data_IF_261888779557
#
_entry.id   IF_261888779557
#
_cell.length_a   1.000
_cell.length_b   1.000
_cell.length_c   1.000
_cell.angle_alpha   90.00
_cell.angle_beta   90.00
_cell.angle_gamma   90.00
#
_symmetry.space_group_name_H-M   'P 1'
#
loop_
_entity.id
_entity.type
_entity.pdbx_description
1 polymer ?
#
# COMPACT_ATOMS: atom_id res chain seq x y z
N UNK A 1 -47.79 -41.60 -60.51
CA UNK A 1 -48.01 -41.16 -58.84
C UNK A 1 -49.42 -40.75 -59.16
N UNK A 2 -50.78 -41.25 -58.64
CA UNK A 2 -51.52 -40.49 -58.40
C UNK A 2 -51.68 -40.10 -56.68
N UNK A 3 -51.22 -38.57 -56.72
CA UNK A 3 -51.22 -37.95 -55.33
C UNK A 3 -52.66 -37.73 -55.19
N UNK A 4 -52.99 -38.50 -54.04
CA UNK A 4 -54.17 -38.42 -53.59
C UNK A 4 -54.66 -36.90 -52.99
N UNK A 5 -55.70 -36.82 -53.09
CA UNK A 5 -56.53 -35.35 -52.53
C UNK A 5 -56.03 -35.18 -51.10
N UNK A 6 -56.45 -36.36 -50.12
CA UNK A 6 -55.48 -36.33 -48.86
C UNK A 6 -54.56 -35.75 -48.50
N UNK A 7 -53.08 -36.45 -49.47
CA UNK A 7 -52.11 -36.26 -49.35
C UNK A 7 -51.71 -34.74 -49.78
N UNK A 8 -52.32 -34.37 -50.77
CA UNK A 8 -52.14 -32.88 -51.04
C UNK A 8 -52.94 -31.88 -50.25
N UNK A 9 -53.69 -31.95 -49.34
CA UNK A 9 -54.35 -31.16 -48.06
C UNK A 9 -53.42 -31.37 -47.37
N UNK A 10 -53.21 -32.83 -46.68
CA UNK A 10 -51.79 -32.92 -45.49
C UNK A 10 -50.92 -32.05 -45.70
N UNK A 11 -50.54 -32.05 -46.81
CA UNK A 11 -49.27 -31.27 -47.41
C UNK A 11 -48.99 -30.14 -47.23
N UNK A 12 -50.79 -28.55 -47.53
CA UNK A 12 -50.74 -27.42 -47.46
C UNK A 12 -50.92 -27.52 -46.22
N UNK A 13 -51.61 -28.05 -44.88
CA UNK A 13 -51.97 -27.92 -43.81
C UNK A 13 -50.30 -27.77 -43.27
N UNK A 14 -49.42 -28.58 -43.28
CA UNK A 14 -48.15 -28.73 -43.16
C UNK A 14 -47.31 -27.48 -43.42
N UNK A 15 -47.85 -26.93 -44.56
CA UNK A 15 -47.03 -25.82 -45.07
C UNK A 15 -47.79 -24.50 -44.36
N UNK A 16 -49.00 -24.43 -44.20
CA UNK A 16 -49.22 -23.30 -43.13
C UNK A 16 -48.97 -23.48 -41.87
N UNK A 17 -49.43 -24.51 -41.05
CA UNK A 17 -48.44 -24.78 -39.56
C UNK A 17 -46.96 -24.14 -40.06
N UNK A 18 -46.11 -24.53 -40.63
CA UNK A 18 -44.81 -23.78 -40.99
C UNK A 18 -44.22 -22.46 -41.03
N UNK A 19 -45.87 -22.06 -41.89
CA UNK A 19 -45.43 -20.64 -41.94
C UNK A 19 -45.84 -19.73 -40.62
N UNK A 20 -46.71 -20.34 -40.19
CA UNK A 20 -46.85 -19.95 -38.52
C UNK A 20 -46.32 -19.60 -37.65
N UNK A 21 -45.46 -20.77 -37.41
CA UNK A 21 -44.31 -21.35 -36.66
C UNK A 21 -43.22 -20.42 -37.03
N UNK A 22 -43.07 -20.13 -38.09
CA UNK A 22 -41.91 -19.44 -38.44
C UNK A 22 -42.12 -18.03 -38.37
N UNK A 23 -43.39 -17.11 -38.29
CA UNK A 23 -43.80 -15.90 -37.74
C UNK A 23 -43.95 -15.86 -36.80
N UNK A 24 -44.44 -16.90 -36.07
CA UNK A 24 -44.47 -17.20 -34.04
C UNK A 24 -42.78 -16.94 -34.05
N UNK A 25 -41.76 -17.25 -34.68
CA UNK A 25 -40.77 -17.39 -34.45
C UNK A 25 -39.80 -15.83 -34.54
N UNK A 26 -40.19 -15.23 -35.47
CA UNK A 26 -39.53 -13.76 -35.65
C UNK A 26 -40.04 -13.16 -34.85
N UNK A 27 -41.72 -12.93 -34.52
CA UNK A 27 -42.36 -12.23 -33.64
C UNK A 27 -41.28 -12.28 -32.24
N UNK A 28 -41.09 -13.62 -31.94
CA UNK A 28 -40.11 -13.92 -30.19
C UNK A 28 -38.80 -13.10 -30.81
N UNK A 29 -38.20 -13.18 -31.51
CA UNK A 29 -36.88 -12.95 -32.13
C UNK A 29 -36.68 -11.20 -31.80
N UNK A 30 -37.95 -10.71 -32.36
CA UNK A 30 -37.98 -9.03 -32.30
C UNK A 30 -38.23 -8.47 -31.37
N UNK A 31 -39.46 -9.68 -30.22
CA UNK A 31 -39.67 -9.10 -28.72
C UNK A 31 -38.46 -9.30 -27.94
N UNK A 32 -37.95 -10.34 -28.23
CA UNK A 32 -36.87 -10.93 -27.13
C UNK A 32 -35.33 -9.82 -27.43
N UNK A 33 -34.99 -9.37 -29.12
CA UNK A 33 -34.12 -8.96 -29.21
C UNK A 33 -32.71 -10.09 -29.49
N UNK A 34 -33.28 -11.63 -29.30
CA UNK A 34 -32.39 -12.50 -28.98
C UNK A 34 -32.53 -13.46 -30.99
N UNK A 35 -31.50 -13.86 -31.20
CA UNK A 35 -31.37 -14.97 -32.14
C UNK A 35 -32.04 -16.29 -31.85
N UNK A 36 -31.23 -16.69 -30.62
CA UNK A 36 -32.10 -17.79 -30.10
C UNK A 36 -31.87 -17.49 -28.65
N UNK A 37 -33.51 -18.61 -27.92
CA UNK A 37 -33.59 -18.80 -26.50
C UNK A 37 -33.01 -19.93 -25.82
N UNK A 38 -33.12 -21.07 -26.67
CA UNK A 38 -32.70 -22.03 -25.79
C UNK A 38 -32.12 -22.51 -26.83
N UNK A 39 -31.25 -24.02 -26.06
CA UNK A 39 -29.94 -24.34 -26.61
C UNK A 39 -30.47 -25.51 -27.78
N UNK A 40 -31.81 -26.11 -27.98
CA UNK A 40 -32.66 -26.68 -29.01
C UNK A 40 -32.55 -25.77 -30.39
N UNK A 41 -32.00 -24.45 -30.39
CA UNK A 41 -32.38 -23.49 -31.72
C UNK A 41 -30.76 -23.13 -32.15
N UNK A 42 -30.05 -23.46 -31.00
CA UNK A 42 -28.78 -22.98 -31.47
C UNK A 42 -27.58 -23.99 -30.53
N UNK A 43 -27.06 -24.94 -30.77
CA UNK A 43 -26.37 -25.39 -29.58
C UNK A 43 -24.98 -25.05 -29.34
N UNK A 44 -24.57 -24.61 -30.76
CA UNK A 44 -23.22 -23.76 -30.71
C UNK A 44 -22.92 -22.67 -30.05
N UNK A 45 -23.83 -21.49 -30.79
CA UNK A 45 -24.36 -19.77 -29.68
C UNK A 45 -24.54 -20.34 -28.61
N UNK A 46 -25.45 -20.93 -28.00
CA UNK A 46 -25.42 -21.29 -26.67
C UNK A 46 -24.42 -21.70 -25.98
N UNK A 47 -23.39 -22.21 -26.38
CA UNK A 47 -22.40 -23.04 -25.66
C UNK A 47 -21.18 -21.53 -25.87
N UNK A 48 -21.24 -21.10 -27.03
CA UNK A 48 -20.62 -19.83 -26.92
C UNK A 48 -21.11 -18.53 -25.64
N UNK A 49 -22.32 -18.15 -25.82
CA UNK A 49 -23.05 -17.35 -24.86
C UNK A 49 -22.48 -17.69 -23.66
N UNK A 50 -22.61 -19.30 -23.41
CA UNK A 50 -22.24 -19.30 -21.83
C UNK A 50 -20.99 -19.01 -21.50
N UNK A 51 -19.97 -19.25 -22.40
CA UNK A 51 -18.63 -19.00 -21.93
C UNK A 51 -18.21 -17.70 -22.16
N UNK A 52 -19.40 -16.73 -22.38
CA UNK A 52 -18.93 -15.32 -22.63
C UNK A 52 -19.61 -15.00 -21.76
N UNK A 53 -20.59 -15.48 -20.99
CA UNK A 53 -21.60 -15.08 -19.70
C UNK A 53 -20.32 -14.72 -18.65
N UNK A 54 -20.02 -16.16 -18.70
CA UNK A 54 -18.45 -16.92 -17.66
C UNK A 54 -17.65 -15.97 -17.45
N UNK A 55 -17.00 -15.39 -18.41
CA UNK A 55 -15.92 -14.68 -18.25
C UNK A 55 -16.20 -13.34 -17.97
N UNK A 56 -17.69 -12.52 -18.40
CA UNK A 56 -17.78 -10.98 -18.34
C UNK A 56 -18.04 -11.49 -16.66
N UNK A 57 -18.85 -12.41 -16.43
CA UNK A 57 -18.81 -12.35 -14.98
C UNK A 57 -17.69 -12.35 -13.83
N UNK A 58 -16.66 -13.32 -14.77
CA UNK A 58 -15.39 -13.30 -13.70
C UNK A 58 -14.92 -11.49 -13.89
N UNK A 59 -15.11 -11.10 -15.31
CA UNK A 59 -14.37 -9.40 -15.43
C UNK A 59 -15.10 -8.65 -14.18
N UNK A 60 -16.27 -8.71 -13.86
CA UNK A 60 -17.15 -8.42 -12.78
C UNK A 60 -16.72 -8.22 -11.42
N UNK A 61 -16.42 -9.48 -11.28
CA UNK A 61 -15.93 -9.83 -9.47
C UNK A 61 -14.32 -9.37 -9.88
N UNK A 62 -13.63 -9.22 -10.89
CA UNK A 62 -12.17 -8.96 -10.47
C UNK A 62 -12.26 -7.54 -10.25
N UNK A 63 -13.08 -6.69 -11.56
CA UNK A 63 -13.12 -4.85 -10.79
C UNK A 63 -13.97 -4.85 -9.67
N UNK A 64 -14.68 -5.59 -8.87
CA UNK A 64 -15.18 -5.55 -7.63
C UNK A 64 -14.01 -5.52 -6.64
N UNK A 65 -13.06 -6.76 -6.88
CA UNK A 65 -11.92 -6.47 -6.11
C UNK A 65 -11.09 -5.71 -5.85
N UNK A 66 -10.68 -4.99 -7.35
CA UNK A 66 -10.29 -4.49 -7.60
C UNK A 66 -10.56 -3.03 -6.52
N UNK A 67 -11.86 -2.77 -6.93
CA UNK A 67 -12.04 -1.42 -6.32
C UNK A 67 -11.95 -1.80 -4.73
N UNK A 68 -12.80 -2.54 -4.13
CA UNK A 68 -11.96 -3.14 -2.86
C UNK A 68 -10.44 -2.66 -2.56
N UNK A 69 -10.00 -3.33 -3.71
CA UNK A 69 -8.44 -3.15 -2.87
C UNK A 69 -8.03 -1.60 -3.21
N UNK A 70 -8.30 -0.88 -4.11
CA UNK A 70 -8.34 0.68 -4.25
C UNK A 70 -8.90 1.32 -2.87
N UNK A 71 -9.72 0.98 -2.64
CA UNK A 71 -10.41 1.90 -1.15
C UNK A 71 -9.57 1.41 -0.09
N UNK A 72 -9.15 0.15 0.29
CA UNK A 72 -8.31 -0.13 1.29
C UNK A 72 -6.85 0.55 1.53
N UNK A 73 -6.23 0.67 -0.55
CA UNK A 73 -4.85 1.38 -0.09
C UNK A 73 -5.01 2.82 -0.29
N UNK A 74 -6.35 3.41 -0.36
CA UNK A 74 -6.35 4.90 -0.03
C UNK A 74 -6.50 5.46 1.21
N UNK A 75 -7.39 4.36 1.78
CA UNK A 75 -7.37 4.42 3.67
C UNK A 75 -5.79 4.28 4.04
N UNK A 76 -5.13 3.30 4.05
CA UNK A 76 -3.75 2.86 4.00
C UNK A 76 -2.75 4.30 3.87
N UNK A 77 -2.73 4.82 2.71
CA UNK A 77 -2.00 6.31 2.09
C UNK A 77 -2.38 7.12 2.89
N UNK A 78 -3.78 7.71 2.97
CA UNK A 78 -4.44 8.51 4.34
C UNK A 78 -3.98 8.49 5.52
N UNK A 79 -3.87 7.45 6.31
CA UNK A 79 -3.54 6.95 7.65
C UNK A 79 -2.03 7.29 7.63
N UNK A 80 -0.97 6.80 7.09
CA UNK A 80 0.51 6.82 6.81
C UNK A 80 0.62 8.91 6.32
N UNK A 81 -0.31 9.34 5.73
CA UNK A 81 -0.08 10.26 5.63
C UNK A 81 -0.57 11.17 6.75
N UNK A 82 -1.45 11.03 7.53
CA UNK A 82 -1.31 11.64 9.06
C UNK A 82 -0.24 11.29 9.52
N UNK A 83 0.10 10.37 9.77
CA UNK A 83 1.45 10.20 10.66
C UNK A 83 2.59 10.37 10.27
N UNK A 84 2.84 11.04 9.34
CA UNK A 84 3.46 11.72 8.37
C UNK A 84 3.90 13.64 9.19
N UNK A 85 2.48 13.96 8.68
CA UNK A 85 2.15 15.47 9.60
C UNK A 85 2.46 15.15 10.58
N UNK A 86 2.41 14.51 11.39
CA UNK A 86 1.99 14.09 13.30
C UNK A 86 3.26 14.11 13.72
N UNK A 87 4.46 13.62 12.88
CA UNK A 87 6.39 13.45 12.46
C UNK A 87 6.30 14.59 12.44
N UNK A 88 5.49 15.01 11.61
CA UNK A 88 6.74 16.38 11.14
C UNK A 88 6.23 17.04 12.32
N UNK A 89 5.18 17.71 12.91
CA UNK A 89 4.95 18.40 14.10
C UNK A 89 5.81 17.79 14.89
N UNK A 90 6.08 17.02 15.25
CA UNK A 90 7.16 16.56 16.63
C UNK A 90 8.26 16.84 15.99
N UNK A 91 8.98 16.70 14.61
CA UNK A 91 10.03 17.36 14.71
C UNK A 91 10.39 18.52 15.09
N UNK A 92 9.79 19.58 14.34
CA UNK A 92 9.36 21.31 14.44
C UNK A 92 9.38 21.32 16.25
N UNK A 93 8.59 20.53 17.10
CA UNK A 93 9.10 20.59 18.12
C UNK A 93 10.00 20.19 18.93
N UNK A 94 10.95 19.09 18.67
CA UNK A 94 12.26 18.95 18.95
C UNK A 94 13.41 20.47 18.21
N UNK A 95 13.10 20.91 17.30
CA UNK A 95 13.90 21.72 16.67
C UNK A 95 14.00 23.31 17.59
N UNK A 96 12.32 23.33 18.43
CA UNK A 96 11.85 24.44 19.36
C UNK A 96 13.18 23.74 20.59
N UNK A 97 12.75 22.90 21.06
CA UNK A 97 13.37 22.51 22.15
C UNK A 97 15.27 22.59 21.99
N UNK A 98 15.68 22.67 20.97
CA UNK A 98 17.25 22.97 21.57
C UNK A 98 17.64 24.66 21.35
N UNK A 99 16.32 25.53 21.23
CA UNK A 99 16.75 26.82 21.75
C UNK A 99 16.77 27.33 23.15
N UNK A 100 18.64 27.70 23.33
CA UNK A 100 18.88 28.14 24.77
C UNK A 100 18.07 28.84 25.26
N UNK A 101 17.00 29.16 24.97
CA UNK A 101 15.93 31.18 25.64
C UNK A 101 15.14 29.47 26.16
N UNK A 102 15.07 28.82 26.12
CA UNK A 102 13.90 27.90 27.09
C UNK A 102 14.42 27.73 28.75
N UNK A 103 13.42 27.64 29.26
CA UNK A 103 13.30 27.89 30.59
C UNK A 103 12.69 26.29 30.66
N UNK A 104 12.52 25.60 32.40
CA UNK A 104 12.09 24.07 32.12
C UNK A 104 10.55 24.96 32.15
N UNK A 105 10.18 25.92 31.86
CA UNK A 105 8.58 25.64 31.89
C UNK A 105 8.19 25.47 30.65
N UNK A 106 8.87 26.12 29.35
CA UNK A 106 8.91 25.98 28.15
C UNK A 106 9.21 24.81 27.87
N UNK A 107 10.25 23.96 28.24
CA UNK A 107 10.45 22.47 27.76
C UNK A 107 9.80 21.49 28.77
N UNK A 108 9.09 21.94 29.59
CA UNK A 108 8.00 20.73 29.94
C UNK A 108 6.22 21.04 29.23
N UNK A 109 6.05 22.17 28.23
CA UNK A 109 5.22 22.56 27.76
C UNK A 109 5.37 21.99 25.98
N UNK A 110 6.75 21.91 25.50
CA UNK A 110 7.46 20.88 24.26
C UNK A 110 6.72 19.51 24.85
N UNK A 111 7.48 19.33 25.92
CA UNK A 111 7.30 17.79 26.06
C UNK A 111 6.03 17.88 26.69
N UNK A 112 4.81 17.78 26.66
CA UNK A 112 3.56 18.06 26.31
C UNK A 112 2.92 17.83 25.32
N UNK A 113 3.33 18.93 24.42
CA UNK A 113 2.97 18.75 22.63
C UNK A 113 3.60 17.71 22.19
N UNK A 114 4.72 16.72 22.70
CA UNK A 114 5.34 15.70 21.71
C UNK A 114 4.28 14.41 22.62
N UNK A 115 4.02 14.33 23.89
CA UNK A 115 3.17 13.22 24.26
C UNK A 115 1.51 13.29 23.57
N UNK A 116 1.27 14.59 23.82
CA UNK A 116 0.14 14.59 22.41
C UNK A 116 0.08 14.21 21.18
N UNK A 117 1.27 14.19 20.13
CA UNK A 117 1.64 13.83 19.25
C UNK A 117 2.09 12.47 18.83
N UNK A 118 2.61 11.95 20.10
CA UNK A 118 2.95 10.38 20.52
C UNK A 118 1.37 9.79 20.56
N UNK A 119 0.57 10.45 21.56
CA UNK A 119 -0.59 9.41 21.33
C UNK A 119 -1.54 9.61 20.40
N UNK A 120 -1.66 10.67 19.59
CA UNK A 120 -1.85 10.70 18.24
C UNK A 120 -1.50 9.25 16.88
N UNK A 121 -0.10 9.45 17.15
CA UNK A 121 0.60 8.55 16.42
C UNK A 121 -0.06 6.91 16.83
N UNK A 122 0.09 6.72 18.05
CA UNK A 122 -0.49 5.63 18.40
C UNK A 122 -2.04 5.02 17.79
N UNK A 123 -2.96 5.84 18.14
CA UNK A 123 -3.86 5.93 17.42
C UNK A 123 -4.45 5.87 15.94
N UNK A 124 -3.41 6.46 15.24
CA UNK A 124 -3.27 6.49 14.01
C UNK A 124 -2.48 4.96 14.20
N UNK A 125 -1.91 4.36 14.42
CA UNK A 125 -1.27 3.46 14.01
C UNK A 125 -2.24 1.78 14.34
N UNK A 126 -3.31 2.11 15.15
CA UNK A 126 -4.40 1.54 15.13
C UNK A 126 -5.39 1.94 14.65
N UNK A 127 -4.99 2.67 13.19
CA UNK A 127 -6.74 2.83 12.86
C UNK A 127 -7.51 1.58 12.40
N UNK A 128 -8.49 1.98 12.12
CA UNK A 128 -9.42 1.15 11.38
C UNK A 128 -10.14 0.87 10.26
N UNK A 129 -10.98 0.73 9.84
CA UNK A 129 -11.64 0.16 8.37
C UNK A 129 -13.11 0.42 8.62
N UNK A 130 -13.74 0.06 7.72
CA UNK A 130 -15.26 0.70 8.14
C UNK A 130 -15.52 -1.05 8.74
N UNK A 131 -15.47 -1.99 8.39
CA UNK A 131 -15.53 -3.38 8.56
C UNK A 131 -15.13 -3.22 10.15
N UNK A 132 -14.22 -2.43 10.45
CA UNK A 132 -13.71 -2.28 12.13
C UNK A 132 -12.32 -3.31 12.14
N UNK A 133 -11.74 -3.57 11.15
CA UNK A 133 -10.37 -4.57 10.94
C UNK A 133 -9.18 -3.41 11.02
N UNK A 134 -8.27 -3.73 11.43
CA UNK A 134 -6.93 -3.02 11.76
C UNK A 134 -6.05 -3.23 10.64
N UNK A 135 -5.76 -2.14 9.91
CA UNK A 135 -5.14 -1.89 8.13
C UNK A 135 -3.99 -2.20 8.31
N UNK A 136 -3.38 -2.12 9.08
CA UNK A 136 -1.79 -2.70 9.89
C UNK A 136 -1.34 -3.76 10.46
N UNK A 137 -2.13 -4.76 10.65
CA UNK A 137 -2.46 -5.96 11.83
C UNK A 137 -1.48 -6.82 10.78
N UNK A 138 -1.41 -6.84 8.98
CA UNK A 138 -1.55 -8.11 8.75
C UNK A 138 -2.40 -8.87 8.15
N UNK A 139 -2.11 -10.18 8.37
CA UNK A 139 -2.79 -11.12 8.13
C UNK A 139 -4.44 -11.29 9.32
N UNK A 140 -3.90 -11.03 10.37
CA UNK A 140 -4.54 -10.84 11.73
C UNK A 140 -5.59 -9.21 12.25
N UNK A 141 -6.50 -9.13 10.69
CA UNK A 141 -7.18 -7.75 10.92
C UNK A 141 -8.06 -7.73 12.38
N UNK A 142 -8.64 -8.28 13.21
CA UNK A 142 -9.16 -8.00 14.60
C UNK A 142 -7.98 -8.03 15.58
N UNK A 143 -6.94 -8.08 15.49
CA UNK A 143 -6.19 -7.53 16.43
C UNK A 143 -5.13 -6.16 16.22
N UNK A 144 -5.54 -6.29 17.07
CA UNK A 144 -4.62 -4.38 17.64
C UNK A 144 -3.04 -4.33 16.62
N UNK A 145 -3.01 -3.41 16.13
CA UNK A 145 -2.04 -3.23 15.92
C UNK A 145 -0.74 -3.04 16.57
N UNK A 146 -0.45 -1.95 17.60
CA UNK A 146 0.29 -1.25 18.37
C UNK A 146 -0.61 -1.77 19.73
N UNK A 147 0.10 -2.21 20.41
CA UNK A 147 0.09 -2.00 22.44
C UNK A 147 1.09 -1.64 22.97
N UNK A 148 0.79 -0.85 24.76
CA UNK A 148 1.09 -0.26 25.01
C UNK A 148 1.57 -1.13 26.31
N UNK A 149 2.46 -1.70 26.73
CA UNK A 149 2.82 -2.62 28.28
C UNK A 149 2.43 -1.73 29.43
N UNK A 150 2.36 -2.40 30.45
CA UNK A 150 1.89 -1.87 31.96
C UNK A 150 3.05 -0.60 32.47
N UNK A 151 4.72 -1.28 32.15
CA UNK A 151 5.73 -0.11 32.40
C UNK A 151 6.02 0.52 31.09
N UNK A 152 4.78 1.19 30.38
CA UNK A 152 4.69 2.35 29.05
C UNK A 152 5.30 2.03 27.67
N UNK A 153 5.80 0.67 27.60
CA UNK A 153 6.64 0.40 26.31
C UNK A 153 5.76 -0.10 25.14
N UNK A 154 5.79 0.51 24.21
CA UNK A 154 5.00 0.17 22.67
C UNK A 154 5.26 -0.86 22.31
N UNK A 155 4.91 -2.00 21.78
CA UNK A 155 5.23 -2.49 20.53
C UNK A 155 4.02 -3.33 19.83
N UNK A 156 4.38 -3.87 18.71
CA UNK A 156 3.82 -4.29 17.53
C UNK A 156 3.64 -5.05 17.61
N UNK A 157 2.01 -6.31 17.34
CA UNK A 157 1.50 -7.08 17.75
C UNK A 157 1.08 -7.78 16.15
N UNK A 158 0.99 -7.22 15.01
CA UNK A 158 1.02 -7.48 13.54
C UNK A 158 2.13 -8.60 12.94
N UNK A 159 1.61 -9.57 12.29
CA UNK A 159 2.33 -11.09 11.87
C UNK A 159 2.90 -10.96 11.17
N UNK A 160 3.46 -9.51 10.23
CA UNK A 160 4.69 -9.61 9.16
C UNK A 160 4.00 -9.53 7.97
N UNK A 161 2.78 -10.48 7.88
CA UNK A 161 2.32 -10.66 6.61
C UNK A 161 1.22 -9.69 5.90
N UNK A 162 0.94 -9.61 4.60
CA UNK A 162 0.22 -8.71 3.82
C UNK A 162 -0.74 -9.48 3.67
N UNK A 163 -1.77 -8.76 3.46
CA UNK A 163 -3.01 -9.43 2.50
C UNK A 163 -3.08 -8.93 1.57
N UNK A 164 -3.32 -10.12 0.35
CA UNK A 164 -3.28 -10.06 -1.04
C UNK A 164 -4.83 -10.34 -1.62
N UNK A 165 -5.25 -9.77 -2.65
CA UNK A 165 -6.95 -9.39 -3.23
C UNK A 165 -5.94 -10.40 -5.22
N UNK A 166 -7.21 -10.91 -5.31
CA UNK A 166 -6.95 -11.18 -6.86
C UNK A 166 -7.67 -10.31 -7.68
N UNK A 167 -6.94 -9.12 -8.62
CA UNK A 167 -7.69 -8.58 -9.46
C UNK A 167 -7.72 -8.24 -10.87
N UNK A 168 -7.51 -9.59 -11.40
CA UNK A 168 -7.23 -10.28 -12.64
C UNK A 168 -6.96 -11.54 -12.61
N UNK A 169 -7.12 -12.68 -14.06
CA UNK A 169 -7.54 -13.95 -13.68
C UNK A 169 -5.18 -14.35 -13.50
N UNK A 170 -4.26 -13.66 -13.27
CA UNK A 170 -3.14 -13.77 -13.32
C UNK A 170 -2.54 -12.80 -12.41
N UNK A 171 -3.16 -12.14 -11.80
CA UNK A 171 -2.41 -11.15 -11.23
C UNK A 171 -3.40 -10.96 -9.69
N UNK A 172 -2.35 -10.59 -8.77
CA UNK A 172 -2.94 -10.28 -7.37
C UNK A 172 -2.08 -9.09 -6.91
N UNK A 173 -2.37 -8.51 -6.17
CA UNK A 173 -2.08 -7.19 -5.33
C UNK A 173 -1.97 -7.27 -4.26
N UNK A 174 -0.95 -6.61 -3.33
CA UNK A 174 -1.15 -6.99 -2.33
C UNK A 174 -1.92 -5.25 -1.65
N UNK A 175 -2.16 -5.72 -0.76
CA UNK A 175 -3.57 -4.38 -0.49
C UNK A 175 -3.31 -4.28 0.83
N UNK A 176 -2.59 -5.04 2.02
CA UNK A 176 -1.77 -3.53 2.92
C UNK A 176 -0.73 -3.60 3.51
N UNK A 177 -0.03 -3.35 4.23
CA UNK A 177 1.40 -3.68 4.22
C UNK A 177 1.05 -3.50 6.33
N UNK A 178 2.42 -4.59 6.90
CA UNK A 178 1.89 -4.88 8.02
C UNK A 178 2.96 -3.70 9.33
N UNK A 179 2.61 -3.22 9.57
CA UNK A 179 2.91 -2.35 11.18
C UNK A 179 4.00 -2.69 11.38
N UNK A 180 4.31 -4.68 11.43
CA UNK A 180 5.75 -4.76 12.06
C UNK A 180 6.70 -4.07 10.99
N UNK A 181 6.88 -4.22 10.10
CA UNK A 181 7.81 -3.93 8.71
C UNK A 181 7.50 -1.90 9.04
N UNK A 182 6.47 -1.51 9.49
CA UNK A 182 6.50 -0.08 9.25
C UNK A 182 7.12 0.72 10.50
N UNK A 183 6.48 0.22 11.25
CA UNK A 183 6.66 0.60 12.68
C UNK A 183 7.33 0.48 14.00
N UNK A 184 8.35 -1.28 13.56
CA UNK A 184 9.42 -1.89 13.99
C UNK A 184 10.08 -1.51 13.60
N UNK A 185 10.53 -1.49 12.55
CA UNK A 185 11.52 -1.01 11.38
C UNK A 185 12.13 -0.15 11.17
N UNK A 186 11.78 1.21 12.05
CA UNK A 186 12.24 2.16 11.89
C UNK A 186 13.87 2.09 11.99
N UNK A 187 14.91 2.61 10.82
CA UNK A 187 16.58 3.14 11.60
C UNK A 187 16.10 4.42 12.52
N UNK A 188 17.04 4.59 13.86
CA UNK A 188 17.20 4.93 14.92
C UNK A 188 18.19 5.93 14.55
N UNK A 189 18.69 7.11 14.89
CA UNK A 189 19.79 7.33 14.77
C UNK A 189 20.73 6.90 15.28
N UNK A 190 22.21 6.75 14.34
CA UNK A 190 23.59 5.41 14.83
C UNK A 190 23.90 6.69 16.28
N UNK A 191 24.59 5.99 16.96
CA UNK A 191 25.19 6.16 18.24
C UNK A 191 26.61 5.47 18.25
N UNK A 192 27.29 6.37 19.19
CA UNK A 192 28.50 5.82 19.82
C UNK A 192 28.56 5.94 21.05
N UNK A 193 29.67 4.92 21.49
CA UNK A 193 29.83 4.38 22.73
C UNK A 193 31.06 4.50 22.91
N UNK A 194 31.21 5.05 24.14
CA UNK A 194 32.60 5.32 24.85
C UNK A 194 33.49 4.92 26.03
N UNK A 195 34.69 3.93 26.12
CA UNK A 195 35.30 3.28 26.38
C UNK A 195 36.67 3.53 27.28
N UNK A 196 37.41 3.16 28.20
CA UNK A 196 38.59 3.76 28.09
C UNK A 196 38.63 4.80 29.04
N UNK A 197 39.88 5.48 29.45
CA UNK A 197 39.83 6.88 30.32
C UNK A 197 38.55 7.68 30.10
N UNK A 198 37.10 7.39 30.36
CA UNK A 198 36.36 8.15 29.93
C UNK A 198 36.12 9.46 31.02
N UNK A 199 36.80 9.01 32.22
CA UNK A 199 36.49 10.25 33.61
C UNK A 199 35.66 11.84 33.41
N UNK A 200 34.62 11.19 33.37
CA UNK A 200 33.33 12.12 33.03
C UNK A 200 33.69 13.59 31.59
N UNK A 201 34.41 12.71 30.61
CA UNK A 201 34.23 12.51 29.05
C UNK A 201 32.75 12.57 28.57
N UNK A 202 31.70 13.15 28.24
CA UNK A 202 30.93 12.75 27.36
C UNK A 202 30.73 12.92 25.86
N UNK A 203 30.10 11.77 25.08
CA UNK A 203 30.44 12.28 23.52
C UNK A 203 28.86 11.68 22.90
N UNK A 204 28.91 12.48 22.09
CA UNK A 204 27.79 11.68 20.94
C UNK A 204 27.79 12.07 19.72
N UNK A 205 27.20 12.04 18.49
CA UNK A 205 26.97 12.55 17.63
C UNK A 205 26.00 13.33 17.28
N UNK A 206 27.06 14.87 16.67
CA UNK A 206 26.01 16.03 16.73
C UNK A 206 25.86 16.62 15.61
N UNK A 207 26.50 16.00 14.39
CA UNK A 207 26.50 16.17 12.60
C UNK A 207 26.24 14.77 12.00
N UNK A 208 25.08 14.70 11.78
CA UNK A 208 25.00 13.25 11.16
C UNK A 208 25.32 12.90 9.80
N UNK A 209 25.65 14.17 9.07
CA UNK A 209 26.14 14.26 7.76
C UNK A 209 27.22 13.90 7.82
N UNK A 210 28.09 14.54 8.23
CA UNK A 210 29.81 14.06 8.45
C UNK A 210 30.36 12.38 9.09
N UNK A 211 29.02 12.00 10.03
CA UNK A 211 29.10 11.04 11.09
C UNK A 211 28.68 9.99 10.27
N UNK A 212 27.98 10.05 9.15
CA UNK A 212 27.64 9.26 8.23
C UNK A 212 28.43 8.17 6.88
N UNK A 213 29.23 9.42 6.67
CA UNK A 213 30.51 9.85 6.21
C UNK A 213 31.45 8.95 6.06
N UNK A 214 31.75 9.52 7.51
CA UNK A 214 32.74 8.50 8.64
C UNK A 214 32.36 6.72 8.81
N UNK A 215 30.95 6.53 9.22
CA UNK A 215 30.63 5.41 9.67
C UNK A 215 30.54 4.42 7.83
N UNK A 216 29.94 4.58 7.14
CA UNK A 216 30.08 4.32 5.72
C UNK A 216 31.76 3.68 5.56
N UNK A 217 32.33 4.57 5.71
CA UNK A 217 33.97 4.35 5.45
C UNK A 217 34.07 3.16 6.47
N UNK A 218 34.30 3.06 7.67
CA UNK A 218 34.72 2.51 8.84
C UNK A 218 34.22 1.40 9.62
N UNK A 219 32.88 1.44 9.68
CA UNK A 219 31.71 0.63 10.18
C UNK A 219 32.31 -0.70 9.20
N UNK A 220 31.93 -1.98 10.25
CA UNK A 220 31.84 -3.41 9.62
C UNK A 220 31.06 -3.98 10.03
N UNK A 221 30.14 -4.15 8.93
CA UNK A 221 29.01 -5.00 9.61
C UNK A 221 29.00 -6.37 10.17
N UNK A 222 29.91 -7.34 9.76
CA UNK A 222 30.56 -8.42 9.45
C UNK A 222 31.10 -8.67 11.03
N UNK A 223 31.35 -7.72 11.62
CA UNK A 223 31.81 -7.92 13.26
C UNK A 223 33.49 -8.20 13.27
N UNK A 224 33.69 -8.56 12.13
CA UNK A 224 35.36 -8.46 12.09
C UNK A 224 35.99 -7.30 12.34
N UNK A 225 36.43 -6.14 12.14
CA UNK A 225 36.97 -5.23 12.37
C UNK A 225 36.42 -5.07 13.97
N UNK A 226 37.26 -3.95 14.63
CA UNK A 226 36.79 -3.22 15.39
C UNK A 226 36.23 -2.58 15.70
N UNK A 227 35.65 -1.99 14.74
CA UNK A 227 34.57 -0.80 14.88
C UNK A 227 35.11 0.43 15.58
N UNK A 228 35.85 0.28 16.01
CA UNK A 228 36.64 1.57 17.17
C UNK A 228 37.30 2.54 16.66
N UNK A 229 36.79 3.71 16.89
CA UNK A 229 38.29 4.70 16.78
C UNK A 229 38.99 4.85 18.02
N UNK A 230 39.57 5.68 18.37
CA UNK A 230 40.68 6.38 19.32
C UNK A 230 40.66 7.91 19.63
N UNK A 231 40.40 8.09 20.56
CA UNK A 231 40.37 9.86 20.83
C UNK A 231 41.62 9.95 21.74
N UNK A 232 42.69 10.13 21.31
CA UNK A 232 43.72 10.91 22.02
C UNK A 232 43.30 12.26 22.90
N UNK A 233 43.41 12.40 23.83
CA UNK A 233 43.65 14.26 24.29
C UNK A 233 44.30 14.18 25.24
N UNK A 234 45.89 14.99 24.91
CA UNK A 234 47.07 15.12 25.46
C UNK A 234 47.04 16.52 26.52
N UNK A 235 47.71 16.59 27.13
CA UNK A 235 48.24 17.21 28.62
C UNK A 235 48.76 18.39 27.57
N UNK A 236 48.34 19.33 27.15
CA UNK A 236 48.59 20.13 26.06
C UNK A 236 47.73 20.91 25.01
N UNK A 237 46.32 20.43 25.36
CA UNK A 237 44.83 20.73 25.06
C UNK A 237 45.13 20.09 23.70
N UNK A 238 45.90 19.36 22.87
CA UNK A 238 45.41 19.16 21.80
C UNK A 238 44.83 17.43 21.63
N UNK A 239 43.94 17.50 20.46
CA UNK A 239 43.74 16.30 20.18
C UNK A 239 43.71 15.28 18.97
N UNK A 240 43.57 14.11 19.08
CA UNK A 240 43.65 13.31 17.73
C UNK A 240 43.26 12.23 17.86
N UNK A 241 42.03 11.94 16.62
CA UNK A 241 41.35 10.63 16.14
C UNK A 241 41.76 9.96 15.72
N UNK A 242 42.24 8.62 16.06
CA UNK A 242 42.74 7.82 14.66
C UNK A 242 41.84 6.47 14.62
N UNK A 243 41.83 6.34 13.46
CA UNK A 243 40.93 4.96 12.48
C UNK A 243 41.32 3.49 13.59
N UNK A 244 40.31 2.33 12.93
CA UNK A 244 40.26 1.28 13.73
C UNK A 244 42.05 0.36 13.63
N UNK A 245 42.65 1.15 12.38
CA UNK A 245 43.86 0.71 12.67
C UNK A 245 45.40 1.17 13.58
N UNK A 246 44.40 2.15 14.20
CA UNK A 246 45.24 2.76 15.40
C UNK A 246 46.93 3.46 14.87
N UNK A 247 46.39 3.89 13.49
CA UNK A 247 47.51 4.43 12.84
C UNK A 247 47.56 5.75 12.00
N UNK A 248 45.95 5.51 11.21
CA UNK A 248 45.70 6.86 10.41
C UNK A 248 44.99 7.75 11.33
N UNK A 249 45.21 8.49 11.30
CA UNK A 249 44.99 10.00 12.06
C UNK A 249 43.98 10.67 10.85
N UNK A 250 42.45 10.48 11.79
CA UNK A 250 41.57 10.82 10.83
C UNK A 250 41.24 12.54 11.30
N UNK A 251 41.61 13.05 11.97
CA UNK A 251 41.14 14.23 12.89
C UNK A 251 42.12 14.87 14.00
N UNK A 252 42.66 15.94 14.16
CA UNK A 252 43.49 16.27 14.94
C UNK A 252 43.26 18.05 14.97
N UNK A 253 43.11 18.60 16.59
CA UNK A 253 42.99 19.89 16.19
C UNK A 253 43.43 20.19 17.85
N UNK A 254 42.82 21.46 18.10
CA UNK A 254 42.84 21.77 19.89
C UNK A 254 41.51 21.76 20.81
N UNK A 255 41.33 21.53 21.60
CA UNK A 255 40.66 21.53 22.39
C UNK A 255 40.00 22.99 23.01
N UNK A 256 38.80 23.38 22.36
CA UNK A 256 38.49 24.18 22.79
C UNK A 256 37.91 25.03 24.03
N UNK A 257 38.07 26.11 24.38
CA UNK A 257 38.19 26.77 25.84
C UNK A 257 37.13 26.69 26.49
N UNK A 258 35.73 26.19 26.35
CA UNK A 258 34.95 25.29 27.34
C UNK A 258 35.32 23.50 27.04
N UNK A 259 35.95 23.51 26.50
CA UNK A 259 36.37 21.99 27.13
C UNK A 259 35.39 20.93 25.98
N UNK A 260 34.96 21.39 24.99
CA UNK A 260 34.68 20.98 23.65
C UNK A 260 35.47 20.39 22.34
N UNK A 261 35.10 19.34 21.73
CA UNK A 261 36.33 18.50 20.97
C UNK A 261 34.50 18.49 19.54
N UNK A 262 35.24 18.82 18.53
CA UNK A 262 33.87 18.30 17.51
C UNK A 262 35.04 18.28 16.38
N UNK A 263 34.86 16.92 16.01
CA UNK A 263 35.47 16.47 15.23
C UNK A 263 34.47 14.99 14.52
N UNK A 264 34.42 15.38 12.94
CA UNK A 264 33.83 13.91 12.13
C UNK A 264 32.50 13.39 12.29
N UNK A 265 31.81 15.07 12.60
CA UNK A 265 30.12 14.66 13.16
C UNK A 265 30.24 14.12 14.59
N UNK A 266 31.19 14.09 15.55
CA UNK A 266 30.72 13.63 17.15
C UNK A 266 31.88 15.04 17.89
N UNK A 267 30.58 15.19 18.70
CA UNK A 267 30.86 16.06 19.43
C UNK A 267 31.46 15.23 21.29
N UNK A 268 32.49 15.34 21.51
CA UNK A 268 32.67 15.30 23.23
C UNK A 268 32.98 16.43 24.05
N UNK A 269 32.25 16.63 25.20
CA UNK A 269 32.55 17.41 26.35
C UNK A 269 33.61 17.04 27.46
N UNK A 270 34.49 17.43 27.73
CA UNK A 270 35.80 17.08 29.04
C UNK A 270 34.86 18.15 30.18
N UNK A 271 34.50 17.19 31.19
CA UNK A 271 33.95 17.67 32.15
C UNK A 271 34.47 18.59 33.06
N UNK A 272 34.06 19.95 33.75
CA UNK A 272 34.65 20.86 33.93
C UNK A 272 36.14 20.52 34.67
N UNK A 273 37.34 21.37 34.91
CA UNK A 273 38.34 21.21 35.32
C UNK A 273 39.62 19.98 35.13
N UNK A 274 39.41 19.13 33.83
CA UNK A 274 39.83 17.93 33.44
C UNK A 274 40.87 18.18 32.31
N UNK A 275 41.05 19.81 31.90
CA UNK A 275 41.67 19.64 30.40
C UNK A 275 43.24 20.00 30.96
N UNK A 276 44.33 19.18 30.39
CA UNK A 276 45.93 19.22 30.88
C UNK A 276 46.10 18.12 31.40
N UNK A 277 44.80 16.72 30.88
CA UNK A 277 45.57 15.18 31.08
C UNK A 277 45.69 14.54 29.81
N UNK A 278 46.44 13.73 29.68
CA UNK A 278 46.66 12.93 28.71
C UNK A 278 45.65 11.88 28.84
N UNK A 279 44.62 10.68 28.04
CA UNK A 279 43.56 10.72 27.85
C UNK A 279 43.57 9.76 26.87
N UNK A 280 43.43 8.19 26.77
CA UNK A 280 43.03 7.56 25.51
C UNK A 280 41.33 7.04 25.66
N UNK A 281 40.46 7.18 25.00
CA UNK A 281 39.34 7.37 24.79
C UNK A 281 38.91 6.46 23.63
N UNK A 282 38.00 5.02 23.76
CA UNK A 282 38.14 4.07 23.00
C UNK A 282 36.16 4.94 22.13
N UNK A 283 36.23 5.13 20.85
CA UNK A 283 34.68 5.46 20.89
C UNK A 283 34.62 4.36 19.55
N UNK A 284 33.41 3.11 20.34
CA UNK A 284 32.92 2.50 19.56
C UNK A 284 31.94 2.53 18.80
N UNK A 285 32.04 2.81 17.65
CA UNK A 285 30.58 3.18 16.40
C UNK A 285 29.67 1.74 16.76
N UNK A 286 28.55 2.39 17.11
CA UNK A 286 27.61 0.95 17.23
C UNK A 286 27.22 0.67 16.45
N UNK A 287 26.23 -0.75 16.48
CA UNK A 287 25.63 -1.24 15.51
C UNK A 287 24.49 -0.11 15.18
N UNK A 288 23.86 -0.58 14.05
CA UNK A 288 22.68 0.62 13.46
C UNK A 288 21.28 -0.53 14.32
N UNK A 289 21.00 0.32 14.92
CA UNK A 289 19.73 0.07 15.57
C UNK A 289 18.19 0.26 14.58
N UNK A 290 17.49 -0.58 14.96
CA UNK A 290 15.83 -0.38 14.59
C UNK A 290 14.72 -0.81 15.72
N UNK A 291 13.65 0.62 15.61
CA UNK A 291 12.78 0.52 16.72
C UNK A 291 11.94 1.44 16.48
N UNK A 292 11.13 1.44 17.42
CA UNK A 292 9.29 2.18 17.53
C UNK A 292 9.86 3.06 17.54
N UNK A 293 9.73 4.16 17.03
CA UNK A 293 9.58 5.72 17.18
C UNK A 293 8.24 6.05 18.41
N UNK A 294 7.67 5.40 19.05
CA UNK A 294 6.91 5.72 20.36
C UNK A 294 7.37 5.50 21.33
N UNK A 295 8.82 4.29 21.23
CA UNK A 295 9.24 3.97 22.54
C UNK A 295 10.75 5.49 22.52
N UNK A 296 10.76 5.31 21.18
CA UNK A 296 12.00 6.97 21.16
C UNK A 296 11.44 8.19 21.34
N UNK A 297 10.00 8.65 21.08
CA UNK A 297 9.44 9.69 21.36
C UNK A 297 9.54 9.55 23.20
N UNK A 298 8.80 9.00 24.07
CA UNK A 298 8.81 8.46 24.96
C UNK A 298 10.19 9.19 25.80
N UNK A 299 11.19 8.28 25.28
CA UNK A 299 12.86 8.99 25.94
C UNK A 299 13.47 10.08 26.09
N UNK A 300 12.77 10.71 24.18
CA UNK A 300 12.99 12.20 24.07
C UNK A 300 12.16 12.83 25.16
N UNK A 301 10.64 12.96 25.41
CA UNK A 301 9.57 12.98 26.35
C UNK A 301 10.61 13.22 27.73
N UNK A 302 10.87 11.93 28.27
CA UNK A 302 11.72 12.43 29.49
C UNK A 302 12.42 12.44 29.68
N UNK A 303 13.49 12.82 28.53
CA UNK A 303 14.57 13.13 29.01
C UNK A 303 14.81 15.30 29.06
N UNK A 304 13.05 15.54 27.72
CA UNK A 304 13.18 17.04 28.01
C UNK A 304 12.80 17.29 29.68
N UNK A 305 12.19 16.40 30.13
CA UNK A 305 11.84 16.62 31.80
C UNK A 305 12.61 16.47 33.27
N UNK A 306 13.75 15.48 32.03
CA UNK A 306 15.07 15.44 33.19
C UNK A 306 15.81 16.68 33.23
N UNK A 307 15.48 17.08 34.64
CA UNK A 307 16.14 18.65 34.71
C UNK A 307 17.28 18.28 35.49
N UNK A 308 18.48 17.47 35.35
CA UNK A 308 19.73 16.79 35.94
C UNK A 308 20.82 17.28 34.57
N UNK A 309 19.81 17.12 33.14
CA UNK A 309 20.92 16.92 31.88
C UNK A 309 21.06 18.67 31.87
N UNK A 310 22.69 18.71 31.54
CA UNK A 310 22.83 20.18 31.07
C UNK A 310 22.00 20.59 29.66
N UNK A 311 22.54 21.97 29.37
CA UNK A 311 21.76 22.53 28.19
C UNK A 311 22.04 21.63 26.88
N UNK A 312 23.67 21.45 27.05
CA UNK A 312 24.56 20.95 25.88
C UNK A 312 24.19 19.25 25.58
N UNK A 313 23.87 18.85 26.34
CA UNK A 313 23.39 17.33 26.53
C UNK A 313 22.26 17.40 26.21
N UNK A 314 20.99 17.98 26.21
CA UNK A 314 19.82 18.02 25.76
C UNK A 314 19.89 18.62 24.62
N UNK A 315 20.49 19.68 24.54
CA UNK A 315 20.34 19.87 22.80
C UNK A 315 20.63 18.61 21.85
N UNK A 316 21.48 18.03 22.31
CA UNK A 316 22.46 16.69 21.54
C UNK A 316 21.94 15.29 21.74
N UNK A 317 20.91 15.38 22.95
CA UNK A 317 19.58 14.10 22.93
C UNK A 317 18.37 14.76 21.15
N UNK A 318 18.07 15.99 21.47
CA UNK A 318 17.39 16.28 20.73
C UNK A 318 17.77 16.45 19.27
N UNK A 319 19.14 16.85 18.94
CA UNK A 319 19.42 16.27 17.96
C UNK A 319 19.61 14.68 17.29
N UNK A 320 19.54 13.94 18.25
CA UNK A 320 19.53 12.48 17.94
C UNK A 320 18.02 12.25 17.93
N UNK A 321 16.74 13.15 18.70
CA UNK A 321 15.48 12.91 18.64
C UNK A 321 15.17 13.55 16.97
N UNK A 322 15.77 14.68 16.41
CA UNK A 322 15.24 15.12 15.23
C UNK A 322 15.50 13.99 13.98
N UNK A 323 16.71 13.68 14.02
CA UNK A 323 17.29 11.84 13.31
C UNK A 323 16.23 10.97 13.25
N UNK A 324 16.07 10.41 14.33
CA UNK A 324 15.23 9.48 14.27
C UNK A 324 13.99 9.63 14.15
N UNK A 325 13.22 10.29 14.16
CA UNK A 325 11.72 11.56 13.66
C UNK A 325 11.79 11.56 12.30
N UNK A 326 13.43 12.37 11.86
CA UNK A 326 13.05 12.25 10.19
C UNK A 326 13.32 10.83 9.59
N UNK A 327 14.20 9.32 9.81
CA UNK A 327 14.35 8.76 9.35
C UNK A 327 12.79 7.62 9.27
N UNK A 328 11.97 7.79 10.72
CA UNK A 328 10.61 7.26 10.98
C UNK A 328 9.93 8.28 9.41
N UNK A 329 9.91 9.57 9.15
CA UNK A 329 9.36 10.19 8.26
C UNK A 329 9.81 9.75 6.86
N UNK A 330 10.60 9.29 6.71
CA UNK A 330 11.06 8.58 5.56
C UNK A 330 10.78 7.43 5.14
N UNK A 331 10.85 6.60 6.24
CA UNK A 331 9.91 5.10 6.45
C UNK A 331 8.62 5.16 5.73
N UNK A 332 7.86 6.05 6.42
CA UNK A 332 6.46 6.17 6.13
C UNK A 332 6.20 6.73 4.84
N UNK A 333 6.91 7.53 4.53
CA UNK A 333 6.92 8.29 2.97
C UNK A 333 7.25 6.89 1.70
N UNK A 334 8.08 6.11 2.41
CA UNK A 334 8.22 4.89 1.38
C UNK A 334 7.22 4.16 1.17
N UNK A 335 6.86 3.78 2.61
CA UNK A 335 5.32 3.40 2.43
C UNK A 335 4.27 3.85 1.73
N UNK A 336 4.29 5.10 1.69
CA UNK A 336 2.71 5.44 1.01
C UNK A 336 3.47 5.47 -0.65
N UNK A 337 4.43 5.68 -1.00
CA UNK A 337 5.25 5.74 -2.12
C UNK A 337 5.23 4.18 -3.01
N UNK A 338 5.11 3.19 -2.17
CA UNK A 338 4.61 2.02 -2.14
C UNK A 338 2.92 1.60 -2.78
N UNK A 339 2.54 2.03 -1.84
CA UNK A 339 1.15 2.17 -2.07
C UNK A 339 0.22 2.19 -2.82
N UNK A 340 1.35 3.73 -3.52
CA UNK A 340 0.38 4.49 -4.41
C UNK A 340 1.08 4.15 -6.30
N UNK A 341 2.26 3.24 -6.02
CA UNK A 341 2.68 2.61 -6.72
C UNK A 341 1.78 1.33 -6.81
N UNK A 342 0.80 0.70 -6.30
CA UNK A 342 -0.01 -0.54 -6.09
C UNK A 342 -1.58 0.47 -6.81
N UNK A 343 -1.53 1.55 -6.01
CA UNK A 343 -2.71 1.98 -6.63
C UNK A 343 -3.06 2.32 -8.26
N UNK A 344 -1.95 2.43 -8.39
CA UNK A 344 -1.47 2.95 -10.34
C UNK A 344 -1.82 1.45 -11.16
N UNK A 345 -1.52 0.22 -10.50
CA UNK A 345 -1.23 -0.92 -10.88
C UNK A 345 -2.78 -1.39 -10.90
N UNK A 346 -3.87 -0.98 -9.96
CA UNK A 346 -4.86 -1.73 -9.73
C UNK A 346 -6.08 -0.45 -11.02
N UNK A 347 -5.29 0.44 -10.67
CA UNK A 347 -5.80 1.30 -12.09
C UNK A 347 -5.87 0.71 -13.25
N UNK A 348 -4.58 0.30 -13.49
CA UNK A 348 -4.50 -0.24 -15.08
C UNK A 348 -4.86 -1.60 -15.00
N UNK A 349 -4.99 -2.30 -14.16
CA UNK A 349 -5.97 -3.46 -14.89
C UNK A 349 -7.29 -2.93 -14.61
N UNK A 350 -8.10 -2.25 -13.90
CA UNK A 350 -9.46 -2.17 -14.19
C UNK A 350 -9.70 -1.52 -15.48
N UNK A 351 -8.58 -0.41 -16.08
CA UNK A 351 -9.08 -0.38 -17.43
C UNK A 351 -8.70 -1.29 -18.10
N UNK A 352 -8.45 -2.66 -18.13
CA UNK A 352 -7.54 -3.53 -19.07
C UNK A 352 -8.93 -4.00 -18.92
N UNK A 353 -8.99 -4.98 -17.71
CA UNK A 353 -10.80 -5.51 -17.43
C UNK A 353 -12.09 -4.94 -18.23
N UNK A 354 -11.62 -3.92 -17.51
CA UNK A 354 -12.90 -3.25 -18.53
C UNK A 354 -12.89 -2.90 -20.17
N UNK A 355 -12.12 -2.90 -20.39
CA UNK A 355 -11.96 -3.36 -21.99
C UNK A 355 -11.95 -4.37 -22.79
N UNK A 356 -11.48 -5.87 -21.87
CA UNK A 356 -11.87 -7.20 -22.08
C UNK A 356 -13.44 -7.28 -21.82
N UNK A 357 -13.54 -6.89 -20.74
CA UNK A 357 -15.16 -7.31 -20.36
C UNK A 357 -16.62 -5.95 -21.63
N UNK A 358 -15.75 -5.41 -21.91
CA UNK A 358 -16.83 -5.07 -23.03
C UNK A 358 -16.26 -5.46 -24.35
N UNK A 359 -15.70 -6.14 -24.88
CA UNK A 359 -15.14 -6.99 -25.86
C UNK A 359 -15.57 -8.23 -25.91
N UNK A 360 -15.59 -8.73 -24.82
CA UNK A 360 -16.53 -10.03 -24.70
C UNK A 360 -18.03 -9.92 -24.49
N UNK A 361 -18.60 -8.25 -24.02
CA UNK A 361 -20.08 -8.40 -24.16
C UNK A 361 -20.43 -8.32 -25.21
N UNK A 362 -19.56 -7.61 -26.46
CA UNK A 362 -19.78 -7.08 -27.85
C UNK A 362 -19.41 -8.74 -28.64
N UNK A 363 -18.75 -8.96 -28.41
CA UNK A 363 -19.06 -10.41 -29.12
C UNK A 363 -19.66 -11.84 -28.75
N UNK A 364 -20.70 -11.64 -27.17
CA UNK A 364 -21.29 -12.20 -27.02
C UNK A 364 -23.13 -11.95 -27.67
N UNK A 365 -23.16 -10.27 -27.80
CA UNK A 365 -24.49 -9.55 -27.93
C UNK A 365 -24.25 -9.97 -29.89
N UNK A 366 -23.04 -9.85 -30.70
CA UNK A 366 -23.37 -10.05 -32.27
C UNK A 366 -23.58 -11.86 -32.43
N UNK A 367 -23.42 -13.03 -31.23
CA UNK A 367 -23.85 -13.77 -31.43
C UNK A 367 -25.60 -14.29 -30.82
N UNK A 368 -25.79 -13.70 -30.06
CA UNK A 368 -26.84 -14.06 -29.24
C UNK A 368 -28.21 -12.78 -29.70
N UNK A 369 -27.72 -11.78 -29.85
CA UNK A 369 -28.31 -10.46 -30.45
C UNK A 369 -28.68 -10.42 -31.85
N UNK A 370 -30.15 -10.35 -32.43
CA UNK A 370 -30.85 -9.48 -33.84
C UNK A 370 -30.36 -8.64 -34.23
N UNK A 371 -30.23 -8.12 -35.59
CA UNK A 371 -30.98 -7.29 -35.77
C UNK A 371 -32.23 -6.44 -35.32
N UNK A 372 -32.48 -5.30 -35.02
CA UNK A 372 -33.87 -5.10 -35.08
C UNK A 372 -34.85 -4.64 -36.30
N UNK A 373 -33.71 -3.94 -37.32
CA UNK A 373 -34.29 -3.76 -38.77
C UNK A 373 -34.40 -5.03 -39.23
N UNK A 374 -33.28 -6.17 -39.48
CA UNK A 374 -33.24 -7.65 -40.27
C UNK A 374 -34.87 -8.11 -39.10
N UNK A 375 -35.25 -8.29 -38.05
CA UNK A 375 -35.99 -8.86 -37.58
C UNK A 375 -37.34 -8.35 -37.71
N UNK A 376 -37.37 -7.06 -37.87
CA UNK A 376 -38.97 -6.05 -38.61
C UNK A 376 -39.02 -6.77 -39.82
N UNK A 377 -37.61 -7.19 -40.53
CA UNK A 377 -38.00 -7.06 -42.04
C UNK A 377 -38.68 -8.95 -42.19
N UNK A 378 -38.03 -9.16 -41.14
CA UNK A 378 -38.60 -11.06 -41.14
C UNK A 378 -40.07 -10.98 -40.97
N UNK A 379 -40.26 -10.36 -39.96
CA UNK A 379 -41.93 -10.08 -39.67
C UNK A 379 -42.85 -10.25 -40.33
N UNK A 380 -42.50 -9.17 -41.75
CA UNK A 380 -43.03 -8.66 -42.62
C UNK A 380 -43.31 -10.15 -44.06
N UNK A 381 -42.11 -10.35 -43.88
CA UNK A 381 -41.70 -11.36 -45.31
C UNK A 381 -42.64 -13.02 -44.91
N UNK A 382 -42.67 -13.15 -43.10
CA UNK A 382 -43.03 -14.09 -42.67
C UNK A 382 -44.56 -13.98 -42.20
N UNK A 383 -44.74 -12.29 -42.49
CA UNK A 383 -46.72 -12.09 -42.47
C UNK A 383 -47.29 -12.44 -43.81
N UNK A 384 -46.61 -11.88 -44.91
CA UNK A 384 -46.64 -11.95 -46.33
C UNK A 384 -46.62 -13.26 -46.58
N UNK A 385 -45.86 -14.77 -46.23
CA UNK A 385 -45.84 -15.97 -46.69
C UNK A 385 -46.52 -16.45 -46.34
N UNK A 386 -47.42 -16.15 -44.77
CA UNK A 386 -48.66 -16.85 -44.37
C UNK A 386 -49.32 -16.54 -44.63
N UNK A 387 -49.56 -15.16 -44.79
CA UNK A 387 -51.15 -14.87 -46.44
C UNK A 387 -51.14 -15.65 -47.70
N UNK A 388 -50.05 -15.67 -48.32
CA UNK A 388 -49.99 -16.59 -49.44
C UNK A 388 -50.60 -18.29 -49.31
N UNK A 389 -49.82 -18.52 -47.72
CA UNK A 389 -50.35 -20.24 -47.68
C UNK A 389 -51.35 -19.72 -46.85
N UNK A 390 -52.07 -19.10 -46.48
CA UNK A 390 -53.58 -18.97 -46.42
C UNK A 390 -54.44 -19.40 -48.10
N UNK A 391 -54.07 -17.98 -48.78
CA UNK A 391 -54.83 -18.40 -49.95
C UNK A 391 -54.58 -18.99 -50.55
N UNK A 392 -53.45 -19.96 -50.38
CA UNK A 392 -53.33 -21.20 -51.68
C UNK A 392 -54.13 -22.56 -50.82
N UNK A 393 -54.40 -22.31 -49.92
CA UNK A 393 -54.98 -23.27 -48.52
C UNK A 393 -56.42 -22.81 -48.85
N UNK A 394 -57.00 -21.82 -48.60
CA UNK A 394 -58.25 -21.62 -49.25
C UNK A 394 -58.80 -22.12 -50.93
N UNK A 395 -58.03 -22.07 -51.93
CA UNK A 395 -58.29 -21.95 -53.53
C UNK A 395 -58.21 -23.31 -53.42
N UNK A 396 -56.93 -24.31 -52.82
CA UNK A 396 -57.36 -25.81 -53.17
C UNK A 396 -58.34 -26.09 -52.67
N UNK A 397 -58.50 -25.91 -51.25
CA UNK A 397 -59.52 -26.58 -50.64
C UNK A 397 -61.31 -26.03 -51.14
N UNK A 398 -60.86 -24.96 -51.98
CA UNK A 398 -62.40 -24.36 -52.50
C UNK A 398 -62.62 -24.92 -53.86
N UNK A 399 -61.68 -25.65 -54.73
CA UNK A 399 -61.90 -26.40 -55.88
C UNK A 399 -63.06 -27.93 -55.34
N UNK A 400 -63.80 -27.82 -54.84
CA UNK A 400 -64.18 -29.40 -54.80
C UNK A 400 -64.41 -29.76 -55.67
N UNK A 401 -64.63 -31.15 -55.96
CA UNK A 401 -64.99 -32.50 -56.44
C UNK A 401 -66.82 -31.88 -57.33
N UNK A 402 -66.94 -31.10 -56.30
CA UNK A 402 -69.02 -31.14 -57.17
C UNK A 402 -69.11 -30.02 -58.17
N UNK A 403 -67.75 -29.03 -58.42
CA UNK A 403 -67.73 -28.14 -59.60
C UNK A 403 -67.18 -29.30 -61.17
N UNK A 404 -67.35 -30.62 -60.62
CA UNK A 404 -66.70 -31.42 -62.07
C UNK A 404 -67.71 -32.10 -62.10
N UNK A 405 -69.02 -31.90 -62.07
CA UNK A 405 -70.67 -32.85 -62.16
C UNK A 405 -71.43 -32.00 -63.01
#
# INVERSE_FOLDING_TARGET
>A
MRVSTTMTYNRNLAYLQKANSRLDTSTTRYNTGLKFENAGEDPSGMASKIKYDAAITNYKQFATNAGLAADTMAEEETALESMWNSLSSAHTRLIQAVDSTNDTTSLDAIAEDLLQIRDQLFDLMNTQNAEGEYIFSGAQSTVSTMRKTSDGHYFCQADGQARVVQVAPSVSVQISDSGLNIFENCDLAKTISLTGDTNGLYGMVNDYGDYDALYEKYYDPTGAGTNQLTLNVNADDTFSITAPDGVTVLAQGEVDDDGTIEALGMKFSIGDGKTGQNRAVTITMDKPQKGNILNELTTYIDSLRDGTLSTDQLSDVMAQAQVSVKNAMNQYDMYRGRVGSRENEVENVINSDTSLKNIKTTARANITEVDAFEAASDIVKDQQALQVARSVFSSINGTSLFDYI
#
